data_IF_798196999101
#
_entry.id   IF_798196999101
#
_cell.length_a   1.000
_cell.length_b   1.000
_cell.length_c   1.000
_cell.angle_alpha   90.00
_cell.angle_beta   90.00
_cell.angle_gamma   90.00
#
_symmetry.space_group_name_H-M   'P 1'
#
loop_
_entity.id
_entity.type
_entity.pdbx_description
1 polymer ?
#
# COMPACT_ATOMS: atom_id res chain seq x y z
N UNK A 1 4.42 -16.60 16.41
CA UNK A 1 5.32 -15.40 15.83
C UNK A 1 4.60 -14.11 15.69
N UNK A 2 5.20 -12.99 16.26
CA UNK A 2 4.20 -11.55 15.87
C UNK A 2 5.77 -11.14 15.09
N UNK A 3 4.75 -10.25 13.68
CA UNK A 3 5.73 -9.67 12.85
C UNK A 3 4.85 -8.40 13.19
N UNK A 4 5.74 -7.12 13.13
CA UNK A 4 5.17 -5.44 12.75
C UNK A 4 5.49 -5.59 11.56
N UNK A 5 4.21 -5.08 10.45
CA UNK A 5 4.64 -4.44 9.01
C UNK A 5 4.09 -3.30 9.40
N UNK A 6 5.10 -2.62 8.73
CA UNK A 6 4.91 -1.06 9.04
C UNK A 6 4.77 -0.37 7.16
N UNK A 7 3.41 0.16 7.34
CA UNK A 7 3.59 0.88 5.41
C UNK A 7 4.01 2.60 5.98
N UNK A 8 5.27 3.36 5.40
CA UNK A 8 5.44 4.38 5.51
C UNK A 8 5.41 5.49 4.36
N UNK A 9 4.55 5.74 4.60
CA UNK A 9 3.95 6.77 2.98
C UNK A 9 3.87 8.33 3.62
N UNK A 10 3.83 9.06 2.38
CA UNK A 10 4.36 10.53 2.61
C UNK A 10 3.13 11.44 3.63
N UNK A 11 1.88 11.00 4.06
CA UNK A 11 0.99 11.69 4.58
C UNK A 11 0.92 10.28 6.06
N UNK A 12 0.87 9.19 6.38
CA UNK A 12 0.25 8.43 7.24
C UNK A 12 1.99 7.22 7.04
N UNK A 13 1.47 6.81 8.18
CA UNK A 13 2.56 5.48 8.83
C UNK A 13 1.68 4.65 9.14
N UNK A 14 1.10 3.47 8.44
CA UNK A 14 0.53 2.51 8.36
C UNK A 14 0.82 1.23 9.12
N UNK A 15 0.94 0.59 10.74
CA UNK A 15 1.27 -0.17 10.88
C UNK A 15 0.35 -1.22 11.49
N UNK A 16 0.86 -2.59 10.60
CA UNK A 16 -0.42 -3.76 11.13
C UNK A 16 0.88 -5.01 11.87
N UNK A 17 0.25 -5.68 13.34
CA UNK A 17 0.64 -6.67 13.82
C UNK A 17 0.03 -7.74 13.39
N UNK A 18 0.92 -8.92 12.93
CA UNK A 18 0.51 -9.83 12.76
C UNK A 18 0.40 -11.01 13.71
N UNK A 19 -0.32 -11.98 14.24
CA UNK A 19 0.22 -13.08 14.46
C UNK A 19 0.32 -14.38 13.82
N UNK A 20 1.21 -14.92 13.31
CA UNK A 20 1.33 -16.35 12.05
C UNK A 20 1.07 -15.51 10.52
N UNK A 21 -0.55 -15.80 10.44
CA UNK A 21 -1.21 -15.08 9.29
C UNK A 21 -2.31 -14.12 9.51
N UNK A 22 -2.24 -14.04 10.89
CA UNK A 22 -3.62 -13.36 11.20
C UNK A 22 -3.16 -11.64 11.78
N UNK A 23 -3.85 -11.10 11.44
CA UNK A 23 -3.85 -9.42 11.59
C UNK A 23 -4.58 -9.01 12.85
N UNK A 24 -3.70 -8.97 13.83
CA UNK A 24 -4.23 -9.06 15.56
C UNK A 24 -4.78 -7.17 15.60
N UNK A 25 -4.18 -6.39 14.51
CA UNK A 25 -4.93 -4.76 14.43
C UNK A 25 -4.10 -4.46 13.65
N UNK A 26 -4.78 -2.91 12.77
CA UNK A 26 -4.04 -2.13 12.42
C UNK A 26 -3.99 -0.93 13.12
N UNK A 27 -2.78 0.45 13.08
CA UNK A 27 -2.91 1.83 13.52
C UNK A 27 -2.42 2.54 12.57
N UNK A 28 -2.73 4.12 12.69
CA UNK A 28 -2.50 4.76 11.59
C UNK A 28 -2.16 6.26 12.49
N UNK A 29 -1.01 6.42 11.97
CA UNK A 29 -0.12 7.77 12.35
C UNK A 29 0.14 8.66 11.65
N UNK A 30 0.22 9.95 11.86
CA UNK A 30 0.66 11.44 11.06
C UNK A 30 2.17 11.06 10.86
N UNK A 31 2.36 10.59 9.05
CA UNK A 31 4.19 10.94 8.84
C UNK A 31 4.28 12.56 9.36
N UNK A 32 5.72 12.19 9.94
CA UNK A 32 6.79 12.94 10.21
C UNK A 32 8.47 13.26 9.71
N UNK A 33 8.37 13.34 8.46
CA UNK A 33 9.63 13.07 7.85
C UNK A 33 11.68 13.74 8.74
N UNK A 34 10.85 14.59 9.96
CA UNK A 34 11.92 15.01 10.46
C UNK A 34 11.92 14.21 12.05
N UNK A 35 11.32 13.35 12.06
CA UNK A 35 11.21 12.80 13.46
C UNK A 35 11.98 11.81 13.84
N UNK A 36 12.54 12.14 15.12
CA UNK A 36 13.90 11.25 15.32
C UNK A 36 13.56 9.68 15.92
N UNK A 37 14.57 9.35 16.38
CA UNK A 37 14.64 7.64 17.12
C UNK A 37 13.30 8.09 17.95
N UNK A 38 13.35 8.26 18.77
CA UNK A 38 12.54 8.32 20.03
C UNK A 38 11.32 8.85 20.00
N UNK A 39 10.95 10.02 19.21
CA UNK A 39 9.54 10.04 18.62
C UNK A 39 8.90 9.15 17.56
N UNK A 40 9.24 8.36 16.87
CA UNK A 40 9.29 7.28 16.28
C UNK A 40 8.84 6.28 17.34
N UNK A 41 10.05 5.93 18.14
CA UNK A 41 9.94 4.72 19.33
C UNK A 41 8.26 5.29 20.11
N UNK A 42 8.02 6.30 20.16
CA UNK A 42 6.81 6.96 21.07
C UNK A 42 5.52 6.80 20.00
N UNK A 43 5.85 7.11 18.81
CA UNK A 43 4.38 6.70 17.71
C UNK A 43 3.82 5.47 17.59
N UNK A 44 5.18 4.16 17.39
CA UNK A 44 4.66 2.93 17.68
C UNK A 44 4.17 2.39 18.89
N UNK A 45 4.95 2.63 19.23
CA UNK A 45 4.50 2.52 20.85
C UNK A 45 3.49 2.21 21.31
N UNK A 46 2.73 3.44 21.13
CA UNK A 46 1.72 4.37 21.66
C UNK A 46 0.97 3.82 20.79
N UNK A 47 1.38 3.43 19.48
CA UNK A 47 -0.24 2.98 18.14
C UNK A 47 -0.23 1.36 18.72
N UNK A 48 0.57 1.18 19.12
CA UNK A 48 0.63 -0.62 19.36
C UNK A 48 -0.18 -0.53 20.80
N UNK A 49 0.09 0.11 21.76
CA UNK A 49 -0.76 0.25 22.72
C UNK A 49 -2.04 0.34 22.77
N UNK A 50 -2.34 0.94 21.89
CA UNK A 50 -4.02 1.31 21.94
C UNK A 50 -4.97 -0.21 20.69
N UNK A 51 -4.08 -0.77 21.41
CA UNK A 51 -4.47 -2.48 20.60
C UNK A 51 -4.19 -3.95 22.17
N UNK A 52 -3.36 -2.69 23.07
CA UNK A 52 -2.74 -3.29 24.15
C UNK A 52 -1.34 -4.30 24.06
N UNK A 53 -0.63 -4.04 23.24
CA UNK A 53 0.42 -5.08 22.22
C UNK A 53 1.89 -3.97 22.63
N UNK A 54 2.73 -4.04 22.43
CA UNK A 54 3.89 -3.75 23.22
C UNK A 54 5.12 -4.08 22.35
N UNK A 55 6.08 -3.31 21.89
CA UNK A 55 7.59 -3.72 20.97
C UNK A 55 8.00 -4.98 21.46
N UNK A 56 7.96 -5.21 22.81
CA UNK A 56 8.66 -6.30 23.45
C UNK A 56 8.37 -7.40 22.97
N UNK A 57 6.70 -7.39 22.03
CA UNK A 57 6.14 -8.69 22.04
C UNK A 57 6.58 -9.08 20.36
N UNK A 58 7.20 -8.13 20.02
CA UNK A 58 7.50 -8.56 18.31
C UNK A 58 8.51 -9.15 17.88
N UNK A 59 8.49 -10.12 17.38
CA UNK A 59 9.46 -11.02 17.17
C UNK A 59 10.35 -11.07 15.57
N UNK A 60 9.65 -10.28 14.54
CA UNK A 60 10.08 -10.06 13.26
C UNK A 60 9.37 -8.75 12.84
N UNK A 61 10.05 -7.80 11.87
CA UNK A 61 9.59 -6.46 11.19
C UNK A 61 9.83 -6.38 9.63
N UNK A 62 9.07 -6.13 9.14
CA UNK A 62 8.72 -5.49 8.02
C UNK A 62 8.48 -4.53 7.54
N UNK A 63 9.06 -3.43 6.41
CA UNK A 63 8.79 -2.27 6.31
C UNK A 63 8.62 -1.76 4.82
N UNK A 64 7.55 -1.49 4.05
CA UNK A 64 7.50 -0.70 2.97
C UNK A 64 7.31 0.62 2.98
N UNK A 65 7.98 1.21 2.29
CA UNK A 65 8.45 2.80 2.84
C UNK A 65 8.54 3.65 0.96
N UNK A 66 8.10 4.51 0.83
CA UNK A 66 8.05 5.73 -0.10
C UNK A 66 8.88 7.03 0.67
N UNK A 67 9.23 7.38 2.10
CA UNK A 67 9.93 8.43 2.70
C UNK A 67 11.55 8.01 3.28
N UNK A 68 12.27 7.87 2.64
CA UNK A 68 13.84 7.99 2.43
C UNK A 68 14.26 8.06 3.72
N UNK A 69 14.40 9.23 4.35
CA UNK A 69 15.06 9.72 5.57
C UNK A 69 14.03 9.01 6.86
N UNK A 70 13.12 8.52 6.59
CA UNK A 70 12.01 8.18 7.60
C UNK A 70 11.90 6.65 7.52
N UNK A 71 12.56 5.85 6.61
CA UNK A 71 13.07 4.34 6.49
C UNK A 71 14.03 4.21 7.33
N UNK A 72 15.23 5.26 6.78
CA UNK A 72 16.58 5.01 7.90
C UNK A 72 16.19 5.39 9.50
N UNK A 73 15.47 6.01 9.97
CA UNK A 73 14.55 6.26 11.48
C UNK A 73 14.23 5.22 11.87
N UNK A 74 13.37 4.80 10.90
CA UNK A 74 12.25 3.42 11.34
C UNK A 74 13.26 2.17 11.23
N UNK A 75 14.17 2.05 10.91
CA UNK A 75 14.64 0.87 11.20
C UNK A 75 15.50 1.13 12.06
N UNK A 76 16.35 1.64 12.30
CA UNK A 76 17.52 1.88 13.13
C UNK A 76 16.80 1.98 14.44
N UNK A 77 15.55 2.51 14.85
CA UNK A 77 14.57 2.54 15.96
C UNK A 77 14.51 1.10 16.02
N UNK A 78 13.48 0.19 15.45
CA UNK A 78 13.08 -0.99 15.43
C UNK A 78 13.93 -1.98 15.88
N UNK A 79 15.27 -1.83 14.96
CA UNK A 79 16.17 -2.78 15.06
C UNK A 79 16.62 -2.14 16.66
N UNK A 80 17.21 -1.32 17.39
CA UNK A 80 17.41 -1.20 18.30
C UNK A 80 16.51 -1.10 19.24
N UNK A 81 14.78 -1.64 19.53
CA UNK A 81 13.79 -1.80 20.46
C UNK A 81 13.85 -3.78 20.49
N UNK A 82 13.72 -3.83 19.53
CA UNK A 82 13.32 -5.04 19.26
C UNK A 82 14.47 -6.51 19.10
N UNK A 83 15.61 -5.81 18.93
CA UNK A 83 16.40 -6.61 18.33
C UNK A 83 16.71 -7.06 16.96
N UNK A 84 15.53 -7.16 16.25
CA UNK A 84 15.32 -8.10 14.96
C UNK A 84 16.10 -6.66 14.00
N UNK A 85 16.46 -7.34 12.68
CA UNK A 85 16.77 -6.34 11.20
C UNK A 85 16.00 -6.48 10.53
N UNK A 86 14.65 -4.80 10.75
CA UNK A 86 13.64 -5.24 9.67
C UNK A 86 13.96 -5.88 7.92
N UNK A 87 13.16 -6.04 7.83
CA UNK A 87 12.92 -6.59 6.62
C UNK A 87 12.40 -5.28 5.28
N UNK A 88 13.39 -4.83 4.26
CA UNK A 88 12.72 -3.56 3.66
C UNK A 88 12.00 -4.61 2.45
N UNK A 89 10.93 -4.29 2.10
CA UNK A 89 9.62 -4.15 0.67
C UNK A 89 10.92 -3.35 -0.23
N UNK A 90 11.05 -3.95 -1.18
CA UNK A 90 11.54 -3.43 -2.25
C UNK A 90 11.87 -4.24 -3.64
N UNK A 91 11.70 -3.87 -4.71
CA UNK A 91 12.09 -4.48 -5.86
C UNK A 91 13.34 -5.83 -5.90
N UNK A 92 14.41 -5.47 -4.92
CA UNK A 92 15.45 -6.09 -5.16
C UNK A 92 15.44 -7.31 -3.82
N UNK A 93 14.83 -6.97 -3.11
CA UNK A 93 14.47 -7.58 -2.13
C UNK A 93 13.30 -9.20 -2.53
N UNK A 94 12.56 -8.25 -3.22
CA UNK A 94 11.10 -8.95 -4.26
C UNK A 94 11.57 -10.17 -5.30
N UNK A 95 13.12 -10.30 -5.68
CA UNK A 95 12.84 -10.98 -6.71
C UNK A 95 13.42 -12.18 -6.08
N UNK A 96 13.01 -12.83 -7.10
CA UNK A 96 11.87 -14.33 -6.92
C UNK A 96 11.10 -14.84 -6.57
N UNK A 97 10.49 -13.72 -5.71
CA UNK A 97 9.22 -13.89 -5.12
C UNK A 97 7.84 -13.00 -6.05
N UNK A 98 8.42 -12.00 -7.04
CA UNK A 98 7.41 -11.01 -7.48
C UNK A 98 7.83 -10.70 -8.41
N UNK A 99 7.63 -11.60 -9.60
CA UNK A 99 7.76 -10.82 -11.34
C UNK A 99 7.81 -9.03 -11.23
N UNK A 100 8.65 -8.49 -11.45
CA UNK A 100 8.77 -7.16 -11.58
C UNK A 100 8.82 -6.74 -13.26
N UNK A 101 7.63 -6.56 -14.28
CA UNK A 101 7.61 -6.23 -15.62
C UNK A 101 7.66 -4.80 -15.73
N UNK A 102 8.38 -3.85 -15.15
CA UNK A 102 8.18 -2.56 -15.80
C UNK A 102 9.43 -2.04 -15.91
N UNK A 103 9.52 -1.09 -16.96
CA UNK A 103 10.83 -0.08 -17.72
C UNK A 103 11.81 -0.44 -16.17
N UNK A 104 11.90 0.04 -15.01
CA UNK A 104 12.58 0.81 -14.60
C UNK A 104 12.02 -0.17 -12.59
N UNK A 105 12.71 -1.38 -12.49
CA UNK A 105 11.91 -1.72 -11.36
C UNK A 105 12.75 -1.06 -10.23
N UNK A 106 13.40 -0.66 -9.94
CA UNK A 106 14.21 0.21 -9.23
C UNK A 106 13.27 1.22 -8.60
N UNK A 107 12.15 1.71 -9.15
CA UNK A 107 11.49 3.13 -9.30
C UNK A 107 10.20 2.47 -9.06
N UNK A 108 9.87 1.59 -8.59
CA UNK A 108 8.48 1.10 -7.70
C UNK A 108 8.24 1.44 -6.48
N UNK A 109 7.26 2.15 -5.92
CA UNK A 109 7.55 2.33 -4.58
C UNK A 109 6.98 1.21 -4.33
N UNK A 110 7.32 0.94 -2.58
CA UNK A 110 7.39 -0.91 -2.11
C UNK A 110 5.65 -1.00 -1.45
N UNK A 111 4.76 0.38 -1.31
CA UNK A 111 3.52 0.15 -1.16
C UNK A 111 2.86 -0.31 -2.69
N UNK A 112 3.33 -0.31 -3.50
CA UNK A 112 2.49 -0.62 -4.85
C UNK A 112 3.10 -1.97 -5.32
N UNK A 113 3.80 -2.40 -4.93
CA UNK A 113 5.10 -4.14 -4.93
C UNK A 113 3.86 -4.75 -3.68
N UNK A 114 3.81 -4.15 -2.62
CA UNK A 114 3.31 -4.84 -1.72
C UNK A 114 1.59 -5.29 -1.79
N UNK A 115 0.73 -3.93 -2.80
CA UNK A 115 -0.42 -4.19 -3.27
C UNK A 115 -0.33 -5.32 -3.95
N UNK A 116 0.74 -5.48 -5.15
CA UNK A 116 0.80 -6.63 -6.45
C UNK A 116 0.78 -7.19 -5.53
N UNK A 117 1.69 -8.14 -4.68
CA UNK A 117 1.89 -9.18 -4.51
C UNK A 117 0.88 -9.16 -3.54
N UNK A 118 -0.33 -8.87 -2.46
CA UNK A 118 -1.17 -9.24 -1.88
C UNK A 118 -2.71 -9.79 -2.81
N UNK A 119 -2.73 -8.80 -4.10
CA UNK A 119 -3.13 -9.03 -4.98
C UNK A 119 -3.11 -10.36 -5.24
N UNK A 120 -2.00 -10.75 -6.41
CA UNK A 120 -1.55 -12.17 -6.93
C UNK A 120 -1.95 -13.12 -5.98
N UNK A 121 -1.64 -13.06 -4.45
CA UNK A 121 -1.82 -14.19 -3.54
C UNK A 121 -3.12 -14.37 -2.99
N UNK A 122 -4.15 -13.13 -2.98
CA UNK A 122 -5.33 -13.39 -2.42
C UNK A 122 -6.31 -13.64 -3.45
N UNK A 123 -5.98 -12.86 -4.96
CA UNK A 123 -7.21 -12.87 -6.12
C UNK A 123 -6.67 -13.38 -7.12
N UNK A 124 -5.52 -13.98 -7.58
CA UNK A 124 -5.03 -14.21 -8.61
C UNK A 124 -4.36 -12.91 -9.63
N UNK A 125 -4.33 -13.61 -10.27
CA UNK A 125 -4.13 -12.48 -12.11
C UNK A 125 -4.66 -13.01 -13.07
N UNK A 126 -5.30 -12.18 -14.00
CA UNK A 126 -4.94 -10.55 -14.13
C UNK A 126 -6.40 -9.76 -13.09
N UNK A 127 -5.13 -8.42 -12.33
CA UNK A 127 -5.47 -8.19 -11.01
C UNK A 127 -5.65 -6.37 -11.05
N UNK A 128 -6.26 -5.35 -10.45
CA UNK A 128 -6.21 -4.14 -10.58
C UNK A 128 -5.94 -3.53 -9.40
N UNK A 129 -5.29 -3.03 -8.25
CA UNK A 129 -5.38 -2.55 -7.07
C UNK A 129 -5.72 -1.17 -7.45
N UNK A 130 -7.01 -0.49 -6.73
CA UNK A 130 -6.93 0.48 -6.87
C UNK A 130 -6.65 1.44 -5.35
N UNK A 131 -5.36 1.79 -4.65
CA UNK A 131 -5.06 2.12 -3.54
C UNK A 131 -5.72 3.67 -3.37
N UNK A 132 -6.94 3.97 -2.31
CA UNK A 132 -7.50 5.59 -2.68
C UNK A 132 -6.95 6.29 -1.29
N UNK A 133 -5.58 6.61 -1.34
CA UNK A 133 -4.96 7.55 -0.69
C UNK A 133 -4.17 8.94 -0.60
N UNK A 134 -3.23 9.25 -0.22
CA UNK A 134 -2.84 10.73 -0.68
C UNK A 134 -2.75 10.96 -2.06
N UNK A 135 -2.05 10.06 -2.79
CA UNK A 135 -2.24 10.19 -4.65
C UNK A 135 -3.89 8.58 -4.56
N UNK A 136 -4.22 8.67 -5.86
CA UNK A 136 -4.76 6.97 -6.60
C UNK A 136 -4.27 6.73 -7.09
N UNK A 137 -3.35 5.49 -6.49
CA UNK A 137 -2.89 4.38 -7.74
C UNK A 137 -3.68 3.04 -7.71
N UNK A 138 -3.38 3.03 -9.25
CA UNK A 138 -3.88 1.53 -9.89
C UNK A 138 -2.22 0.45 -9.91
N UNK A 139 -2.64 -0.42 -9.63
CA UNK A 139 -1.43 -1.35 -9.54
C UNK A 139 -1.71 -2.66 -10.38
N UNK A 140 -1.31 -2.69 -11.01
CA UNK A 140 -1.41 -3.91 -12.10
C UNK A 140 -0.73 -4.93 -11.85
N UNK A 141 -1.40 -6.40 -11.75
CA UNK A 141 -0.87 -7.48 -12.14
C UNK A 141 -1.77 -8.67 -12.94
N UNK A 142 -0.53 -9.01 -13.74
CA UNK A 142 -0.38 -9.72 -14.77
C UNK A 142 -1.73 -11.14 -15.25
N UNK A 143 -1.73 -11.93 -16.17
CA UNK A 143 -2.60 -12.91 -15.34
C UNK A 143 -1.40 -14.20 -15.00
N UNK A 144 -0.11 -13.21 -15.46
CA UNK A 144 0.91 -14.85 -14.42
C UNK A 144 1.11 -14.10 -13.21
N UNK A 145 0.49 -13.20 -13.03
CA UNK A 145 1.08 -13.18 -11.67
C UNK A 145 2.47 -11.90 -11.70
N UNK A 146 2.68 -11.32 -12.81
CA UNK A 146 3.37 -10.32 -12.51
C UNK A 146 3.11 -9.04 -12.47
N UNK A 147 4.06 -7.64 -11.41
CA UNK A 147 3.51 -6.75 -11.36
C UNK A 147 3.67 -5.83 -12.51
N UNK A 148 2.85 -5.51 -13.68
CA UNK A 148 3.45 -4.62 -14.84
C UNK A 148 2.95 -3.12 -15.27
N UNK A 149 3.07 -2.24 -13.45
CA UNK A 149 3.02 -1.00 -13.65
C UNK A 149 1.50 -0.54 -13.13
N UNK A 150 0.61 0.36 -14.04
CA UNK A 150 -0.36 0.83 -13.86
C UNK A 150 -0.36 2.41 -13.44
N UNK A 151 -1.27 3.07 -13.02
CA UNK A 151 -1.08 4.88 -12.76
C UNK A 151 -1.33 5.41 -11.69
N UNK A 152 -1.18 6.86 -11.69
CA UNK A 152 -1.00 7.54 -10.45
C UNK A 152 -1.49 8.56 -10.97
N UNK A 153 -2.74 9.19 -9.84
CA UNK A 153 -3.53 10.18 -10.17
C UNK A 153 -3.45 10.67 -9.00
N UNK A 154 -3.80 11.97 -8.74
CA UNK A 154 -4.11 12.88 -7.85
C UNK A 154 -4.99 11.93 -6.65
N UNK A 155 -4.93 11.98 -5.15
CA UNK A 155 -6.10 11.75 -4.29
C UNK A 155 -6.93 12.91 -4.23
N UNK A 156 -8.15 12.77 -3.78
CA UNK A 156 -9.07 13.46 -3.79
C UNK A 156 -8.95 14.63 -2.67
N UNK A 157 -8.24 14.39 -1.60
CA UNK A 157 -7.86 15.44 -0.75
C UNK A 157 -6.66 15.99 -1.10
N UNK A 158 -6.06 15.98 -1.88
CA UNK A 158 -4.76 16.33 -2.82
C UNK A 158 -5.42 17.78 -3.54
N UNK A 159 -6.76 17.14 -4.39
CA UNK A 159 -6.84 17.71 -5.47
C UNK A 159 -7.92 18.87 -4.59
N UNK A 160 -8.48 18.70 -3.55
CA UNK A 160 -9.00 19.88 -3.17
C UNK A 160 -8.15 20.82 -2.18
N UNK A 161 -7.52 20.21 -1.62
CA UNK A 161 -5.79 21.04 -1.22
C UNK A 161 -5.44 22.25 -1.95
N UNK A 162 -4.98 21.64 -3.37
CA UNK A 162 -4.87 22.27 -4.58
C UNK A 162 -5.53 23.42 -5.23
N UNK A 163 -7.02 22.93 -5.12
CA UNK A 163 -8.09 23.75 -6.06
C UNK A 163 -8.19 25.05 -4.86
N UNK A 164 -8.37 24.85 -3.57
CA UNK A 164 -8.27 25.81 -2.87
C UNK A 164 -7.16 26.86 -2.77
N UNK A 165 -5.65 26.08 -2.45
CA UNK A 165 -4.72 26.73 -2.22
C UNK A 165 -4.79 28.06 -3.46
N UNK A 166 -5.04 27.30 -4.43
CA UNK A 166 -4.84 27.89 -6.05
C UNK A 166 -5.92 29.33 -6.14
N UNK A 167 -7.16 29.24 -5.57
CA UNK A 167 -8.05 30.42 -5.91
C UNK A 167 -8.03 30.70 -4.64
N UNK A 168 -8.40 31.86 -4.45
CA UNK A 168 -8.48 32.87 -3.58
C UNK A 168 -9.93 32.79 -2.64
N UNK A 169 -10.76 32.69 -3.39
CA UNK A 169 -12.57 32.91 -3.34
C UNK A 169 -12.69 31.60 -3.47
N UNK A 170 -12.64 30.43 -3.17
CA UNK A 170 -12.85 29.09 -2.58
C UNK A 170 -12.72 28.64 -1.23
N UNK A 171 -13.60 28.25 -0.39
CA UNK A 171 -13.25 27.72 1.01
C UNK A 171 -12.74 26.88 0.82
N UNK A 172 -12.51 26.23 1.76
CA UNK A 172 -12.61 24.34 2.50
C UNK A 172 -13.86 24.29 2.70
N UNK A 173 -14.16 22.83 1.85
CA UNK A 173 -15.09 22.16 2.15
C UNK A 173 -15.47 20.45 2.89
N UNK A 174 -16.37 20.15 3.07
CA UNK A 174 -16.28 19.03 3.40
C UNK A 174 -16.70 18.15 1.96
N UNK A 175 -15.56 17.19 1.75
CA UNK A 175 -16.20 16.31 1.01
C UNK A 175 -17.82 15.26 0.81
N UNK A 176 -18.70 15.99 0.62
CA UNK A 176 -19.66 14.73 0.27
C UNK A 176 -20.29 14.67 -1.08
N UNK A 177 -21.21 13.49 -1.41
CA UNK A 177 -21.73 13.36 -2.01
C UNK A 177 -22.62 14.92 -2.10
N UNK A 178 -23.25 15.64 -3.55
CA UNK A 178 -23.74 16.78 -3.96
C UNK A 178 -24.87 16.15 -3.92
N UNK A 179 -26.03 17.13 -3.80
CA UNK A 179 -27.62 16.41 -3.99
C UNK A 179 -28.01 16.71 -5.57
N UNK A 180 -27.60 17.20 -5.82
CA UNK A 180 -27.62 17.79 -7.68
C UNK A 180 -26.22 17.46 -8.04
N UNK A 181 -26.38 17.04 -9.36
CA UNK A 181 -24.43 17.08 -9.93
C UNK A 181 -24.68 18.81 -10.78
N UNK A 182 -25.74 19.81 -10.69
CA UNK A 182 -25.97 20.88 -10.94
C UNK A 182 -25.52 21.61 -9.73
N UNK A 183 -24.45 22.31 -9.13
CA UNK A 183 -24.67 23.35 -7.87
C UNK A 183 -24.80 24.34 -8.04
N UNK A 184 -26.25 25.09 -7.20
CA UNK A 184 -26.47 26.01 -7.54
C UNK A 184 -26.01 26.96 -6.00
N UNK A 185 -24.80 26.77 -6.08
CA UNK A 185 -24.01 27.74 -5.02
C UNK A 185 -22.72 26.95 -4.87
N UNK A 186 -21.60 27.78 -4.58
CA UNK A 186 -20.18 27.33 -4.46
C UNK A 186 -19.60 26.04 -3.23
N UNK A 187 -20.30 25.54 -2.86
CA UNK A 187 -20.55 25.00 -1.74
C UNK A 187 -20.45 23.50 -2.93
N UNK A 188 -22.17 23.40 -3.29
CA UNK A 188 -22.45 22.34 -4.02
C UNK A 188 -21.72 22.07 -5.38
N UNK A 189 -21.02 23.31 -5.86
CA UNK A 189 -20.50 23.52 -7.13
C UNK A 189 -19.02 22.80 -7.07
N UNK A 190 -18.60 22.76 -5.72
CA UNK A 190 -17.33 22.58 -5.45
C UNK A 190 -17.35 20.67 -5.19
N UNK A 191 -18.44 20.43 -4.23
CA UNK A 191 -18.46 18.99 -4.17
C UNK A 191 -19.13 18.30 -5.44
N UNK A 192 -19.58 18.80 -6.41
CA UNK A 192 -19.95 18.19 -7.84
C UNK A 192 -18.78 17.98 -8.80
N UNK A 193 -17.53 19.12 -8.52
CA UNK A 193 -16.75 18.40 -9.18
C UNK A 193 -16.10 17.76 -8.92
N UNK A 194 -15.56 18.17 -7.51
CA UNK A 194 -14.39 17.31 -6.70
C UNK A 194 -14.99 15.97 -6.47
N UNK A 195 -16.56 15.41 -5.82
CA UNK A 195 -16.43 14.30 -5.72
C UNK A 195 -17.11 13.38 -6.75
N UNK A 196 -18.12 14.08 -7.78
CA UNK A 196 -18.49 13.38 -9.10
C UNK A 196 -17.19 13.43 -9.99
N UNK A 197 -16.15 14.49 -10.22
CA UNK A 197 -15.16 14.39 -11.33
C UNK A 197 -14.35 13.11 -10.49
N UNK A 198 -14.25 13.21 -9.26
CA UNK A 198 -13.28 12.30 -9.15
C UNK A 198 -13.86 10.25 -9.23
N UNK A 199 -15.19 10.12 -8.88
CA UNK A 199 -15.68 8.95 -9.43
C UNK A 199 -15.32 9.03 -10.92
N UNK A 200 -15.56 9.86 -12.17
CA UNK A 200 -15.57 9.91 -12.99
C UNK A 200 -13.84 9.75 -13.67
N UNK A 201 -12.98 10.12 -12.82
CA UNK A 201 -11.35 9.42 -13.26
C UNK A 201 -10.99 8.72 -12.84
N UNK A 202 -11.47 7.88 -11.29
CA UNK A 202 -11.47 6.28 -11.00
C UNK A 202 -11.97 5.69 -11.98
N UNK A 203 -13.23 5.86 -12.09
CA UNK A 203 -14.10 4.86 -13.19
C UNK A 203 -13.38 5.03 -14.62
N UNK A 204 -12.72 6.04 -15.58
CA UNK A 204 -12.52 6.31 -16.42
C UNK A 204 -11.16 5.37 -16.77
N UNK A 205 -10.00 5.45 -15.64
CA UNK A 205 -8.98 5.26 -15.45
C UNK A 205 -9.08 3.45 -15.40
N UNK A 206 -10.34 3.22 -14.59
CA UNK A 206 -9.87 1.95 -14.98
C UNK A 206 -10.71 1.11 -16.00
N UNK A 207 -12.11 1.70 -16.49
CA UNK A 207 -12.03 1.00 -17.81
C UNK A 207 -10.93 1.10 -18.69
N UNK A 208 -10.20 1.86 -19.31
CA UNK A 208 -8.85 1.39 -19.88
C UNK A 208 -7.72 1.02 -19.54
N UNK A 209 -7.49 0.43 -18.18
CA UNK A 209 -6.32 -0.51 -17.75
C UNK A 209 -6.96 -1.34 -17.94
N UNK A 210 -7.92 -1.82 -17.41
CA UNK A 210 -8.95 -3.03 -17.68
C UNK A 210 -9.42 -3.53 -19.30
N UNK A 211 -9.40 -2.33 -20.03
CA UNK A 211 -9.54 -2.62 -21.30
C UNK A 211 -8.13 -3.39 -21.59
N UNK A 212 -6.95 -2.73 -21.65
CA UNK A 212 -5.70 -2.91 -21.97
C UNK A 212 -4.95 -4.02 -21.93
N UNK A 213 -5.52 -3.98 -20.26
CA UNK A 213 -5.30 -5.73 -19.11
C UNK A 213 -5.77 -6.90 -19.79
N UNK A 214 -6.85 -7.00 -20.53
CA UNK A 214 -7.63 -8.07 -21.31
C UNK A 214 -6.95 -7.93 -22.56
N UNK A 215 -6.78 -7.23 -23.09
CA UNK A 215 -6.11 -7.23 -24.64
C UNK A 215 -4.85 -8.13 -24.43
N UNK A 216 -3.90 -7.66 -23.46
CA UNK A 216 -3.23 -8.71 -22.93
C UNK A 216 -3.33 -9.60 -22.90
N UNK A 217 -4.42 -10.41 -22.19
CA UNK A 217 -4.39 -11.72 -21.76
C UNK A 217 -5.85 -12.08 -22.12
N UNK A 218 -6.18 -12.59 -23.70
CA UNK A 218 -7.66 -12.68 -24.24
C UNK A 218 -7.80 -14.07 -23.90
N UNK A 219 -7.34 -14.77 -23.16
CA UNK A 219 -7.41 -16.35 -22.57
C UNK A 219 -8.39 -16.15 -21.17
N UNK A 220 -8.05 -15.11 -19.88
CA UNK A 220 -8.96 -14.34 -19.60
C UNK A 220 -9.94 -13.80 -19.26
N UNK A 221 -10.91 -14.98 -18.64
CA UNK A 221 -12.67 -13.96 -18.61
C UNK A 221 -12.66 -12.87 -17.93
N UNK A 222 -12.37 -12.70 -16.76
CA UNK A 222 -12.07 -11.74 -15.57
C UNK A 222 -10.95 -10.67 -14.93
N UNK A 223 -11.29 -9.77 -15.07
CA UNK A 223 -10.00 -8.92 -14.44
C UNK A 223 -10.26 -8.65 -13.07
N UNK A 224 -9.67 -9.23 -11.84
CA UNK A 224 -10.43 -8.60 -10.32
C UNK A 224 -10.16 -7.38 -9.95
N UNK A 225 -10.61 -6.22 -9.21
CA UNK A 225 -10.76 -5.00 -9.23
C UNK A 225 -10.82 -5.45 -7.37
N UNK A 226 -9.71 -4.87 -7.02
CA UNK A 226 -9.59 -4.59 -5.54
C UNK A 226 -9.29 -3.38 -4.93
N UNK A 227 -10.23 -2.68 -3.93
CA UNK A 227 -10.00 -1.11 -3.67
C UNK A 227 -9.46 -1.32 -2.12
N UNK A 228 -8.09 -0.23 -2.13
CA UNK A 228 -7.33 -0.22 -0.59
C UNK A 228 -7.40 1.31 -0.55
N UNK A 229 -6.74 1.64 0.67
CA UNK A 229 -6.23 2.23 1.32
C UNK A 229 -7.36 3.42 2.00
N UNK A 230 -6.89 4.79 2.66
CA UNK A 230 -8.05 5.83 3.85
C UNK A 230 -8.96 5.55 3.46
N UNK A 231 -9.63 5.79 1.99
CA UNK A 231 -10.83 6.12 1.34
C UNK A 231 -11.42 5.33 1.17
N UNK A 232 -11.46 4.65 1.34
CA UNK A 232 -12.14 2.85 1.08
C UNK A 232 -13.60 3.29 2.09
N UNK A 233 -13.82 3.78 2.95
CA UNK A 233 -14.46 3.95 3.82
C UNK A 233 -15.82 5.02 3.04
N UNK A 234 -15.36 5.94 2.33
CA UNK A 234 -16.49 6.53 1.62
C UNK A 234 -17.35 6.34 1.02
N UNK A 235 -18.66 6.71 1.16
CA UNK A 235 -19.67 6.17 0.77
C UNK A 235 -19.98 6.18 -0.59
N UNK A 236 -19.26 7.24 -1.52
CA UNK A 236 -19.38 7.49 -2.89
C UNK A 236 -18.70 6.18 -3.61
N UNK A 237 -17.74 5.54 -3.13
CA UNK A 237 -17.32 4.21 -3.41
C UNK A 237 -17.71 3.72 -4.09
N UNK A 238 -18.88 3.18 -3.55
CA UNK A 238 -19.56 2.68 -3.88
C UNK A 238 -21.00 2.80 -5.09
N UNK A 239 -20.54 4.25 -6.06
CA UNK A 239 -20.50 4.51 -6.86
C UNK A 239 -19.47 4.52 -8.28
N UNK A 240 -18.27 4.01 -7.81
CA UNK A 240 -16.96 3.94 -8.38
C UNK A 240 -17.86 1.43 -8.82
N UNK A 241 -17.83 1.80 -10.48
CA UNK A 241 -18.57 -0.03 -10.74
C UNK A 241 -17.36 -0.50 -11.27
N UNK A 242 -17.72 -1.46 -10.83
CA UNK A 242 -16.64 -2.38 -10.84
C UNK A 242 -15.80 -2.94 -10.14
N UNK A 243 -15.88 -2.45 -8.52
CA UNK A 243 -14.78 -2.95 -7.66
C UNK A 243 -15.46 -3.99 -7.45
N UNK A 244 -14.84 -5.00 -7.38
CA UNK A 244 -14.74 -6.72 -6.56
C UNK A 244 -14.75 -7.06 -5.40
N UNK A 245 -13.95 -6.31 -4.50
CA UNK A 245 -13.67 -6.50 -3.15
C UNK A 245 -13.15 -4.97 -2.86
N UNK A 246 -13.37 -4.37 -1.34
CA UNK A 246 -12.41 -3.47 -0.65
C UNK A 246 -11.92 -4.07 0.70
N UNK A 247 -10.47 -3.95 0.27
CA UNK A 247 -9.65 -5.01 1.62
C UNK A 247 -9.29 -3.50 2.01
N UNK A 248 -9.00 -2.79 2.98
CA UNK A 248 -8.40 -1.75 3.79
C UNK A 248 -6.84 -1.68 3.96
N UNK A 249 -7.08 -3.20 4.75
CA UNK A 249 -5.15 -3.48 5.02
C UNK A 249 -4.67 -4.56 4.04
N UNK A 250 -4.92 -4.27 2.87
CA UNK A 250 -3.60 -5.11 1.82
C UNK A 250 -2.76 -4.81 1.94
N UNK A 251 -2.22 -3.35 2.08
CA UNK A 251 -0.96 -2.93 1.75
C UNK A 251 0.02 -3.61 2.97
N UNK A 252 -0.78 -4.22 4.30
CA UNK A 252 -0.26 -4.61 4.89
C UNK A 252 0.25 -6.35 4.84
N UNK A 253 -1.25 -6.55 4.79
CA UNK A 253 -1.02 -8.42 4.13
C UNK A 253 0.07 -8.70 2.67
N UNK A 254 0.33 -7.51 2.19
CA UNK A 254 1.38 -7.55 0.54
C UNK A 254 2.54 -7.52 1.54
N UNK A 255 2.99 -6.67 2.59
CA UNK A 255 4.17 -6.45 3.33
C UNK A 255 4.03 -8.12 4.34
N UNK A 256 3.22 -8.65 4.21
CA UNK A 256 3.52 -9.89 5.39
C UNK A 256 4.08 -11.07 4.18
N UNK A 257 3.24 -10.64 3.04
CA UNK A 257 3.49 -11.86 2.12
C UNK A 257 5.13 -11.51 1.64
N UNK A 258 5.75 -10.35 1.37
CA UNK A 258 6.83 -10.01 1.14
C UNK A 258 7.82 -10.64 2.06
N UNK A 259 7.57 -10.40 3.37
CA UNK A 259 8.14 -11.13 4.27
C UNK A 259 8.10 -12.50 4.52
N UNK A 260 7.06 -13.31 4.46
CA UNK A 260 6.95 -14.66 4.25
C UNK A 260 8.04 -15.33 3.09
N UNK A 261 7.89 -14.81 2.02
CA UNK A 261 9.24 -14.76 0.66
C UNK A 261 10.14 -15.06 1.08
N UNK A 262 10.67 -13.28 1.47
CA UNK A 262 12.28 -13.40 1.63
C UNK A 262 12.64 -14.00 2.57
N UNK A 263 12.00 -14.83 3.59
CA UNK A 263 12.14 -15.74 4.61
C UNK A 263 12.52 -17.31 4.01
N UNK A 264 11.27 -17.37 3.09
CA UNK A 264 11.22 -19.04 3.00
C UNK A 264 12.56 -18.53 2.02
N UNK A 265 13.18 -18.05 1.18
CA UNK A 265 13.89 -17.91 0.19
C UNK A 265 15.13 -17.78 1.01
N UNK A 266 15.75 -17.35 2.17
CA UNK A 266 16.89 -17.50 2.95
C UNK A 266 16.99 -19.19 3.39
N UNK A 267 16.05 -19.17 3.92
CA UNK A 267 16.18 -20.75 4.87
C UNK A 267 16.38 -21.80 3.48
N UNK A 268 15.85 -21.64 2.40
CA UNK A 268 15.84 -22.64 1.25
C UNK A 268 17.27 -22.50 1.00
N UNK A 269 18.10 -21.44 0.62
CA UNK A 269 19.31 -21.00 0.72
C UNK A 269 20.34 -21.28 1.48
N UNK A 270 20.06 -21.39 2.43
CA UNK A 270 20.36 -22.10 3.87
C UNK A 270 21.15 -23.60 3.40
N UNK A 271 19.76 -24.60 3.30
CA UNK A 271 19.69 -25.77 3.42
C UNK A 271 20.61 -26.45 1.77
N UNK A 272 20.81 -25.66 0.55
CA UNK A 272 21.47 -26.06 -0.51
C UNK A 272 22.97 -25.82 -0.39
N UNK A 273 23.35 -24.78 0.69
CA UNK A 273 24.71 -24.91 0.70
C UNK A 273 25.56 -26.28 1.70
N UNK A 274 26.43 -26.83 0.53
CA UNK A 274 27.22 -28.15 0.92
C UNK A 274 27.76 -28.21 2.26
N UNK A 275 27.35 -29.20 2.93
CA UNK A 275 27.95 -29.70 4.75
C UNK A 275 29.65 -30.28 3.64
N UNK A 276 30.38 -29.56 3.12
CA UNK A 276 31.21 -30.43 2.36
C UNK A 276 32.66 -29.62 2.06
N UNK A 277 33.45 -29.12 3.19
CA UNK A 277 34.60 -28.99 3.42
C UNK A 277 35.01 -29.64 4.81
N UNK A 278 35.42 -30.96 4.26
CA UNK A 278 36.24 -31.77 5.71
C UNK A 278 37.50 -31.86 4.76
N UNK A 279 38.66 -30.71 5.81
CA UNK A 279 39.90 -30.93 5.67
C UNK A 279 40.70 -32.10 6.38
N UNK A 280 40.91 -32.79 5.68
CA UNK A 280 41.62 -34.43 6.02
C UNK A 280 43.46 -33.52 5.22
N UNK A 281 43.91 -33.79 6.51
CA UNK A 281 45.46 -34.01 6.67
C UNK A 281 46.44 -33.81 5.52
#
# INVERSE_FOLDING_TARGET
MKLLAADIGNTNVTLGLFEERELLGSWRGTTQTAATDDEVAVLVGSLLGLGGHSLEEVDAVAVASVVPPLTTTFTRMLRARTGQAPVIVDARNLDGILEIEIDRPAEAGADRLANALAARNEFGGPAIVIDLGTSTNFDLVSAEGAYIGGAIAPGLGLSLEALVGSASKLPRIELRRPPHAIGSNTLHAMQSGMVLGYIGLVSGLLTALRGELIERSPKTARVTVVATGGHTYEPWLADVLGIDAVEPDLTLRGIRYAWDGIQARETGAAQREPSGRSRTA
#
